data_IF_307574600852
#
_entry.id   IF_307574600852
#
_cell.length_a   1.000
_cell.length_b   1.000
_cell.length_c   1.000
_cell.angle_alpha   90.00
_cell.angle_beta   90.00
_cell.angle_gamma   90.00
#
_symmetry.space_group_name_H-M   'P 1'
#
loop_
_entity.id
_entity.type
_entity.pdbx_description
1 polymer ?
#
# COMPACT_ATOMS: atom_id res chain seq x y z
N UNK A 1 18.66 1.23 -0.23
CA UNK A 1 19.05 0.46 0.80
C UNK A 1 18.74 -0.65 1.51
N UNK A 2 17.70 -1.66 0.89
CA UNK A 2 17.61 -2.62 1.48
C UNK A 2 18.40 -3.80 1.24
N UNK A 3 18.83 -4.38 2.19
CA UNK A 3 19.92 -5.32 2.15
C UNK A 3 19.49 -6.61 2.10
N UNK A 4 19.66 -7.75 1.74
CA UNK A 4 19.44 -9.09 1.89
C UNK A 4 19.44 -9.49 3.32
N UNK A 5 20.78 -9.28 3.67
CA UNK A 5 21.51 -10.02 4.73
C UNK A 5 20.47 -9.26 6.09
N UNK A 6 20.20 -7.74 6.23
CA UNK A 6 19.34 -7.14 7.01
C UNK A 6 17.76 -8.09 7.29
N UNK A 7 17.20 -8.55 5.61
CA UNK A 7 16.04 -8.73 5.87
C UNK A 7 15.78 -10.22 6.30
N UNK A 8 16.91 -11.05 6.10
CA UNK A 8 17.35 -12.34 6.50
C UNK A 8 16.94 -12.44 7.92
N UNK A 9 17.73 -11.51 9.02
CA UNK A 9 17.90 -11.29 10.12
C UNK A 9 16.26 -10.81 10.65
N UNK A 10 15.75 -10.19 10.14
CA UNK A 10 14.49 -9.39 10.34
C UNK A 10 13.53 -10.83 10.61
N UNK A 11 13.78 -11.23 9.57
CA UNK A 11 13.01 -12.84 9.56
C UNK A 11 12.96 -13.43 10.72
N UNK A 12 14.50 -13.48 10.99
CA UNK A 12 14.74 -14.48 12.05
C UNK A 12 14.13 -13.83 13.36
N UNK A 13 14.13 -12.85 13.12
CA UNK A 13 13.69 -12.20 14.61
C UNK A 13 11.46 -12.31 14.49
N UNK A 14 11.10 -12.79 13.68
CA UNK A 14 9.60 -12.99 13.51
C UNK A 14 8.72 -11.94 12.88
N UNK A 15 9.64 -10.71 12.01
CA UNK A 15 9.07 -10.16 10.84
C UNK A 15 8.52 -10.70 9.88
N UNK A 16 7.73 -10.92 9.19
CA UNK A 16 6.75 -11.40 7.59
C UNK A 16 6.12 -10.21 7.05
N UNK A 17 6.03 -9.36 7.29
CA UNK A 17 5.94 -7.67 6.29
C UNK A 17 6.71 -6.93 6.18
N UNK A 18 6.91 -6.65 4.97
CA UNK A 18 8.30 -6.07 4.57
C UNK A 18 7.35 -5.29 3.19
N UNK A 19 8.07 -3.46 3.55
CA UNK A 19 7.28 -2.18 2.61
C UNK A 19 8.71 -2.16 1.69
N UNK A 20 8.60 -1.71 0.44
CA UNK A 20 9.74 -1.66 -0.24
C UNK A 20 9.46 -0.50 -1.79
N UNK A 21 10.13 -0.12 -2.01
CA UNK A 21 10.13 1.38 -2.79
C UNK A 21 10.17 0.78 -4.29
N UNK A 22 10.83 0.12 -4.50
CA UNK A 22 11.10 -0.30 -5.86
C UNK A 22 10.83 -2.19 -6.53
N UNK A 23 10.71 -2.56 -7.65
CA UNK A 23 10.45 -4.02 -8.01
C UNK A 23 11.58 -4.45 -7.81
N UNK A 24 13.09 -3.98 -7.98
CA UNK A 24 13.99 -4.78 -7.19
C UNK A 24 14.29 -5.31 -5.80
N UNK A 25 13.95 -4.02 -5.11
CA UNK A 25 13.53 -4.56 -3.69
C UNK A 25 12.40 -5.39 -3.34
N UNK A 26 12.06 -5.31 -3.89
CA UNK A 26 10.09 -5.92 -3.99
C UNK A 26 10.77 -8.11 -4.27
N UNK A 27 11.66 -7.88 -5.55
CA UNK A 27 12.15 -9.34 -6.10
C UNK A 27 12.97 -9.57 -5.18
N UNK A 28 13.92 -8.56 -4.18
CA UNK A 28 15.02 -8.86 -3.65
C UNK A 28 14.50 -9.36 -2.37
N UNK A 29 13.66 -9.21 -2.05
CA UNK A 29 12.56 -9.31 -0.40
C UNK A 29 12.13 -10.98 -0.15
N UNK A 30 11.11 -11.15 -1.78
CA UNK A 30 10.64 -12.37 -2.23
C UNK A 30 11.97 -13.41 -2.38
N UNK A 31 13.17 -12.92 -2.70
CA UNK A 31 13.95 -13.96 -2.32
C UNK A 31 14.65 -14.26 -1.41
N UNK A 32 14.50 -13.43 -0.56
CA UNK A 32 14.77 -13.36 1.23
C UNK A 32 13.87 -14.56 1.91
N UNK A 33 12.51 -14.69 1.22
CA UNK A 33 11.89 -15.91 1.76
C UNK A 33 10.73 -15.15 2.83
N UNK A 34 10.06 -13.27 2.55
CA UNK A 34 9.49 -12.83 3.10
C UNK A 34 8.13 -12.95 2.75
N UNK A 35 7.26 -13.49 3.71
CA UNK A 35 5.93 -13.73 3.18
C UNK A 35 4.72 -12.81 2.71
N UNK A 36 4.79 -11.79 3.50
CA UNK A 36 4.01 -10.06 2.65
C UNK A 36 5.02 -8.96 2.42
N UNK A 37 4.42 -8.41 0.87
CA UNK A 37 5.72 -7.83 0.28
C UNK A 37 4.55 -6.81 -0.28
N UNK A 38 4.54 -5.37 0.54
CA UNK A 38 4.25 -4.33 -0.40
C UNK A 38 5.41 -3.37 -1.21
N UNK A 39 4.60 -3.14 -2.30
CA UNK A 39 5.76 -2.29 -2.96
C UNK A 39 4.66 -0.66 -3.16
N UNK A 40 5.58 -0.43 -2.16
CA UNK A 40 4.87 1.31 -1.38
C UNK A 40 5.41 2.12 -2.66
N UNK A 41 5.08 2.43 -3.71
CA UNK A 41 4.79 3.09 -5.06
C UNK A 41 3.98 2.69 -5.81
N UNK A 42 3.49 3.61 -6.57
CA UNK A 42 1.83 3.84 -7.57
C UNK A 42 2.79 2.92 -8.59
N UNK A 43 1.71 1.98 -9.94
CA UNK A 43 2.56 1.55 -10.59
C UNK A 43 2.06 2.27 -11.42
N UNK A 44 2.58 2.32 -12.94
CA UNK A 44 2.36 2.82 -14.29
C UNK A 44 3.33 2.35 -14.93
N UNK A 45 2.37 2.66 -16.17
CA UNK A 45 2.94 2.07 -17.62
C UNK A 45 3.85 0.67 -17.19
N UNK A 46 5.05 0.25 -17.86
CA UNK A 46 5.55 -1.28 -18.32
C UNK A 46 6.06 -1.83 -16.53
N UNK A 47 5.79 -0.72 -15.48
CA UNK A 47 6.40 -1.43 -14.07
C UNK A 47 4.92 -2.22 -13.79
N UNK A 48 3.56 -2.04 -14.16
CA UNK A 48 2.25 -2.95 -14.12
C UNK A 48 2.62 -4.39 -14.66
N UNK A 49 3.03 -4.44 -16.09
CA UNK A 49 3.32 -6.24 -16.28
C UNK A 49 4.41 -7.04 -15.61
N UNK A 50 5.48 -5.71 -15.53
CA UNK A 50 6.62 -5.98 -14.70
C UNK A 50 6.23 -6.95 -13.03
N UNK A 51 5.29 -5.57 -11.95
CA UNK A 51 5.05 -6.37 -10.80
C UNK A 51 4.01 -7.47 -11.23
N UNK A 52 3.08 -8.02 -12.19
CA UNK A 52 2.33 -9.14 -12.46
C UNK A 52 3.50 -10.37 -12.83
N UNK A 53 4.43 -10.12 -13.31
CA UNK A 53 5.37 -11.33 -13.37
C UNK A 53 6.31 -11.41 -12.39
N UNK A 54 6.50 -10.89 -11.30
CA UNK A 54 7.25 -10.87 -10.48
C UNK A 54 6.04 -11.67 -9.26
N UNK A 55 4.78 -10.99 -9.07
CA UNK A 55 3.77 -11.87 -8.53
C UNK A 55 3.74 -13.38 -8.85
N UNK A 56 3.84 -14.05 -10.16
CA UNK A 56 3.34 -14.77 -10.67
C UNK A 56 5.05 -15.50 -10.56
N UNK A 57 6.04 -15.09 -10.54
CA UNK A 57 7.13 -15.75 -10.22
C UNK A 57 7.32 -15.94 -8.84
N UNK A 58 7.06 -15.29 -7.55
CA UNK A 58 6.79 -15.91 -6.03
C UNK A 58 5.73 -16.04 -5.41
N UNK A 59 5.07 -17.25 -6.49
CA UNK A 59 3.13 -17.51 -5.63
C UNK A 59 3.25 -17.97 -3.85
N UNK A 60 4.34 -18.33 -3.29
CA UNK A 60 5.19 -17.86 -2.06
C UNK A 60 4.62 -16.88 -0.91
N UNK A 61 4.34 -15.79 -1.58
CA UNK A 61 4.67 -14.32 -1.38
C UNK A 61 3.42 -14.19 -1.51
N UNK A 62 2.73 -13.18 -0.47
CA UNK A 62 1.45 -12.20 -0.76
C UNK A 62 1.88 -10.76 -1.59
N UNK A 63 1.65 -10.62 -2.42
CA UNK A 63 2.23 -9.54 -3.04
C UNK A 63 0.88 -8.17 -2.66
N UNK A 64 1.38 -6.67 -2.78
CA UNK A 64 0.79 -5.47 -2.15
C UNK A 64 0.95 -4.51 -3.00
N UNK A 65 0.24 -4.03 -4.02
CA UNK A 65 0.33 -2.92 -4.83
C UNK A 65 -0.57 -1.26 -3.84
N UNK A 66 0.15 -0.28 -4.32
CA UNK A 66 -0.12 1.03 -4.05
C UNK A 66 -1.31 1.39 -5.09
N UNK A 67 -2.77 2.46 -4.59
CA UNK A 67 -3.34 3.02 -5.52
C UNK A 67 -3.90 3.95 -5.18
N UNK A 68 -3.91 4.82 -5.30
CA UNK A 68 -4.28 6.67 -6.24
C UNK A 68 -4.80 7.14 -7.09
N UNK A 69 -5.08 6.26 -7.85
CA UNK A 69 -5.49 6.19 -9.15
C UNK A 69 -6.81 5.23 -9.83
N UNK A 70 -7.84 5.79 -10.27
CA UNK A 70 -8.42 4.69 -10.66
C UNK A 70 -8.26 3.85 -11.52
N UNK A 71 -7.74 4.78 -12.72
CA UNK A 71 -7.52 4.15 -14.24
C UNK A 71 -6.42 3.26 -14.21
N UNK A 72 -5.14 3.78 -13.58
CA UNK A 72 -3.91 2.91 -13.27
C UNK A 72 -4.51 1.55 -12.31
N UNK A 73 -5.36 1.74 -11.34
CA UNK A 73 -5.66 0.41 -10.55
C UNK A 73 -6.70 -0.66 -11.29
N UNK A 74 -7.37 -0.30 -12.69
CA UNK A 74 -8.15 -0.85 -13.47
C UNK A 74 -7.35 -1.15 -14.56
N UNK A 75 -6.17 -0.64 -14.85
CA UNK A 75 -5.02 -1.16 -15.55
C UNK A 75 -4.38 -2.36 -14.82
N UNK A 76 -3.87 -2.31 -13.55
CA UNK A 76 -3.39 -3.15 -12.89
C UNK A 76 -4.59 -4.64 -12.64
N UNK A 77 -5.56 -4.16 -12.56
CA UNK A 77 -6.30 -5.45 -12.50
C UNK A 77 -6.93 -6.38 -13.58
N UNK A 78 -6.52 -5.58 -14.97
CA UNK A 78 -6.88 -5.94 -16.52
C UNK A 78 -5.75 -6.80 -16.60
N UNK A 79 -4.62 -6.27 -16.17
CA UNK A 79 -3.28 -6.83 -16.69
C UNK A 79 -3.07 -8.63 -15.78
N UNK A 80 -3.69 -8.04 -14.43
CA UNK A 80 -3.83 -9.15 -13.29
C UNK A 80 -4.39 -10.15 -14.03
N UNK A 81 -5.76 -10.11 -14.18
CA UNK A 81 -6.73 -10.98 -14.30
C UNK A 81 -6.23 -11.80 -15.58
N UNK A 82 -5.63 -11.01 -16.73
CA UNK A 82 -5.26 -11.52 -18.10
C UNK A 82 -4.24 -12.53 -18.05
N UNK A 83 -3.23 -12.26 -17.19
CA UNK A 83 -2.02 -13.25 -16.84
C UNK A 83 -2.84 -14.43 -15.67
N UNK A 84 -3.91 -14.24 -15.16
CA UNK A 84 -4.42 -15.23 -14.23
C UNK A 84 -4.04 -15.44 -12.32
N UNK A 85 -3.28 -13.72 -12.34
CA UNK A 85 -2.40 -13.50 -11.25
C UNK A 85 -3.90 -13.12 -10.09
N UNK A 86 -3.72 -12.93 -8.97
CA UNK A 86 -4.34 -12.06 -7.96
C UNK A 86 -3.85 -12.08 -6.74
N UNK A 87 -3.51 -10.49 -6.34
CA UNK A 87 -2.93 -10.05 -5.35
C UNK A 87 -4.10 -8.62 -4.84
N UNK A 88 -3.33 -8.22 -3.34
CA UNK A 88 -3.90 -7.28 -2.99
C UNK A 88 -3.75 -5.62 -3.11
N UNK A 89 -4.04 -4.87 -2.63
CA UNK A 89 -3.80 -3.08 -3.05
C UNK A 89 -4.44 -2.43 -1.85
N UNK A 90 -3.47 -2.05 -1.57
CA UNK A 90 -4.12 -0.49 -0.64
C UNK A 90 -4.03 0.77 -1.14
N UNK A 91 -5.27 1.22 -0.57
CA UNK A 91 -5.28 3.30 -1.04
C UNK A 91 -3.94 3.41 -0.55
N UNK A 92 -3.32 4.39 -1.39
CA UNK A 92 -2.53 4.82 -0.70
C UNK A 92 -3.27 7.14 -1.03
N UNK A 93 -3.05 6.99 0.75
CA UNK A 93 -3.48 7.89 1.10
C UNK A 93 -2.24 9.56 1.58
N UNK A 94 -2.96 10.50 0.50
CA UNK A 94 -2.17 12.01 1.10
C UNK A 94 -2.54 12.48 2.30
N UNK A 95 -1.21 11.92 3.84
CA UNK A 95 -1.24 12.42 4.46
C UNK A 95 -1.09 13.82 4.79
N UNK A 96 -0.55 14.62 3.77
CA UNK A 96 0.00 16.55 3.75
C UNK A 96 1.57 16.40 3.01
N UNK A 97 2.40 15.35 2.68
CA UNK A 97 3.72 15.10 2.11
C UNK A 97 3.45 15.76 0.78
N UNK A 98 2.33 15.33 -0.02
CA UNK A 98 1.82 15.70 -2.10
C UNK A 98 2.85 15.42 -2.65
N UNK A 99 3.09 14.21 -2.70
CA UNK A 99 3.82 13.38 -3.25
C UNK A 99 2.81 12.18 -4.46
N UNK A 100 2.19 11.54 -3.85
CA UNK A 100 1.16 10.46 -3.76
C UNK A 100 0.06 10.76 -2.95
N UNK A 101 -0.57 9.53 -3.40
CA UNK A 101 -2.03 9.35 -2.15
C UNK A 101 -3.76 10.25 -2.90
N UNK A 102 -4.26 9.65 -2.44
CA UNK A 102 -5.89 10.20 -2.40
C UNK A 102 -6.19 11.34 -1.63
N UNK A 103 -6.11 12.41 -2.05
CA UNK A 103 -6.60 13.62 -0.70
C UNK A 103 -7.67 12.95 0.24
N UNK A 104 -7.29 13.20 1.94
CA UNK A 104 -8.20 12.53 2.92
C UNK A 104 -9.84 13.27 2.67
N UNK A 105 -10.20 14.21 1.64
CA UNK A 105 -11.41 14.59 1.61
C UNK A 105 -12.34 13.88 0.38
N UNK A 106 -11.43 13.07 -0.33
CA UNK A 106 -11.99 12.70 -1.45
C UNK A 106 -11.42 10.76 -1.21
N UNK A 107 -11.21 10.66 0.17
CA UNK A 107 -10.70 9.32 -0.15
C UNK A 107 -12.34 8.43 0.48
N UNK A 108 -13.24 8.45 0.85
CA UNK A 108 -14.78 7.97 1.14
C UNK A 108 -15.29 7.63 -0.20
N UNK A 109 -14.92 9.25 -1.32
CA UNK A 109 -15.74 8.64 -2.68
C UNK A 109 -14.78 8.11 -3.44
N UNK A 110 -13.31 8.17 -3.28
CA UNK A 110 -12.43 6.73 -4.68
C UNK A 110 -12.59 5.70 -4.07
N UNK A 111 -12.66 5.40 -2.42
CA UNK A 111 -12.98 4.09 -2.29
C UNK A 111 -14.47 3.29 -2.96
N UNK A 112 -15.39 4.41 -2.81
CA UNK A 112 -16.93 3.50 -3.35
C UNK A 112 -17.31 3.84 -4.58
N UNK A 113 -16.20 4.44 -5.67
CA UNK A 113 -15.78 4.54 -6.92
C UNK A 113 -14.36 3.47 -7.57
N UNK A 114 -14.20 3.11 -6.83
CA UNK A 114 -13.77 1.50 -6.90
C UNK A 114 -14.51 0.67 -8.13
N UNK A 115 -15.23 0.18 -7.10
CA UNK A 115 -16.34 -0.85 -8.13
C UNK A 115 -15.26 -2.37 -7.68
N UNK A 116 -16.32 -3.21 -8.60
CA UNK A 116 -15.68 -5.11 -8.55
C UNK A 116 -14.50 -4.65 -9.37
N UNK A 117 -13.40 -5.42 -8.82
CA UNK A 117 -12.14 -5.76 -9.63
C UNK A 117 -12.52 -7.57 -9.79
N UNK A 118 -11.83 -7.81 -10.62
CA UNK A 118 -11.66 -9.38 -11.61
C UNK A 118 -10.58 -10.05 -10.59
N UNK A 119 -9.63 -9.53 -10.49
CA UNK A 119 -7.77 -10.22 -9.75
C UNK A 119 -7.61 -9.52 -8.50
N UNK A 120 -7.93 -8.12 -8.12
CA UNK A 120 -7.40 -7.23 -7.45
C UNK A 120 -8.09 -7.55 -6.32
N UNK A 121 -7.73 -7.24 -5.01
CA UNK A 121 -8.90 -7.32 -3.59
C UNK A 121 -8.22 -6.28 -2.64
N UNK A 122 -9.23 -5.15 -2.39
CA UNK A 122 -9.21 -4.20 -0.98
C UNK A 122 -8.17 -5.05 -0.03
N UNK A 123 -7.49 -4.30 0.68
CA UNK A 123 -6.58 -4.87 1.67
C UNK A 123 -6.51 -3.80 2.81
N UNK A 124 -7.03 -2.75 2.29
CA UNK A 124 -7.08 -1.35 3.35
C UNK A 124 -6.05 0.02 3.28
N UNK A 125 -5.95 0.76 3.96
CA UNK A 125 -4.85 2.09 3.96
C UNK A 125 -3.96 1.78 3.91
N UNK A 126 -2.78 2.34 3.13
CA UNK A 126 -1.63 2.87 3.62
C UNK A 126 -1.38 4.53 3.79
N UNK A 127 -0.89 5.11 5.13
CA UNK A 127 -1.17 6.14 5.28
C UNK A 127 0.68 6.54 5.82
N UNK A 128 1.31 7.22 4.75
CA UNK A 128 2.76 7.24 5.47
C UNK A 128 2.90 9.18 5.20
N UNK A 129 3.18 9.08 6.96
CA UNK A 129 3.59 10.63 7.15
C UNK A 129 4.73 11.01 7.49
N UNK A 130 5.74 10.81 6.49
CA UNK A 130 7.16 10.88 5.90
C UNK A 130 7.75 12.35 5.97
N UNK A 131 7.26 13.13 6.44
CA UNK A 131 7.03 14.87 5.86
C UNK A 131 6.97 15.31 7.15
N UNK A 132 6.63 14.37 8.14
CA UNK A 132 6.61 14.81 9.77
C UNK A 132 8.22 15.07 10.81
N UNK A 133 8.94 16.29 10.19
CA UNK A 133 10.00 16.06 11.19
C UNK A 133 10.00 16.99 12.25
N UNK A 134 8.81 17.65 12.84
CA UNK A 134 8.63 18.31 13.56
C UNK A 134 9.22 17.82 15.33
N UNK A 135 10.61 18.45 15.71
CA UNK A 135 11.29 18.00 16.28
C UNK A 135 10.51 17.93 18.57
N UNK A 136 9.80 18.88 18.27
CA UNK A 136 8.85 19.04 19.94
C UNK A 136 8.19 18.55 19.27
N UNK A 137 7.82 17.71 20.68
CA UNK A 137 6.95 15.97 21.11
C UNK A 137 5.36 16.33 20.70
N UNK A 138 4.91 17.90 21.29
CA UNK A 138 3.80 17.95 21.12
C UNK A 138 3.16 18.71 19.82
N UNK A 139 3.72 19.67 19.37
CA UNK A 139 3.59 19.67 17.85
C UNK A 139 3.45 19.02 17.26
N UNK A 140 4.19 17.67 16.97
CA UNK A 140 3.94 16.49 16.55
C UNK A 140 2.89 16.08 16.78
N UNK A 141 2.44 15.58 18.11
CA UNK A 141 1.34 14.81 18.46
C UNK A 141 -0.04 15.88 18.08
N UNK A 142 0.11 17.11 18.01
CA UNK A 142 -0.73 17.58 17.40
C UNK A 142 -1.09 18.18 15.96
N UNK A 143 0.21 17.83 15.32
CA UNK A 143 0.17 18.02 13.92
C UNK A 143 -0.59 16.03 13.27
N UNK A 144 0.04 15.41 13.80
CA UNK A 144 -0.20 13.83 13.74
C UNK A 144 -2.07 13.41 13.86
N UNK A 145 -2.38 13.96 14.65
CA UNK A 145 -3.75 14.06 15.52
C UNK A 145 -4.94 14.97 14.41
N UNK A 146 -4.26 15.60 13.85
CA UNK A 146 -5.48 16.52 13.18
C UNK A 146 -5.17 15.47 11.70
N UNK A 147 -3.89 15.17 11.39
CA UNK A 147 -4.15 14.24 9.87
C UNK A 147 -4.85 12.89 9.97
N UNK A 148 -4.96 12.87 11.50
CA UNK A 148 -5.34 10.92 11.46
C UNK A 148 -7.10 11.40 11.60
N UNK A 149 -7.41 12.36 12.49
CA UNK A 149 -8.66 12.27 12.44
C UNK A 149 -9.44 12.82 11.29
N UNK A 150 -9.17 13.05 10.09
CA UNK A 150 -9.72 13.43 8.60
C UNK A 150 -9.96 11.73 8.31
N UNK A 151 -8.84 10.76 8.51
CA UNK A 151 -9.19 9.40 8.03
C UNK A 151 -9.86 8.85 8.75
N UNK A 152 -10.10 8.30 10.36
CA UNK A 152 -11.10 8.26 10.89
C UNK A 152 -12.25 8.53 10.29
N UNK A 153 -12.47 9.84 10.08
CA UNK A 153 -13.59 9.82 9.94
C UNK A 153 -14.42 9.55 8.68
N UNK A 154 -13.48 9.23 7.25
CA UNK A 154 -13.39 8.61 6.49
C UNK A 154 -14.03 7.00 6.68
N UNK A 155 -12.67 6.18 7.23
CA UNK A 155 -12.92 5.07 7.94
C UNK A 155 -14.47 5.07 8.35
N UNK A 156 -14.64 5.73 9.30
CA UNK A 156 -16.49 5.82 10.43
C UNK A 156 -17.44 5.76 9.38
N UNK A 157 -16.81 6.01 8.27
CA UNK A 157 -18.39 6.42 7.19
C UNK A 157 -18.27 5.51 6.14
N UNK A 158 -17.50 4.89 5.93
CA UNK A 158 -16.80 3.81 4.94
C UNK A 158 -17.36 2.09 5.99
N UNK A 159 -17.05 2.13 6.99
CA UNK A 159 -17.85 0.74 7.81
C UNK A 159 -18.89 1.01 7.73
N UNK A 160 -19.42 2.38 7.82
CA UNK A 160 -21.07 2.49 8.06
C UNK A 160 -22.26 1.77 6.73
N UNK A 161 -21.46 1.84 5.80
CA UNK A 161 -21.56 1.95 4.32
C UNK A 161 -21.62 0.11 4.26
N UNK A 162 -20.80 -0.19 5.11
CA UNK A 162 -20.34 -1.87 4.81
C UNK A 162 -19.44 -2.32 4.12
N UNK A 163 -18.40 -1.59 4.04
CA UNK A 163 -17.39 -1.61 3.34
C UNK A 163 -16.15 -2.11 4.65
N UNK A 164 -15.63 -3.48 4.33
CA UNK A 164 -14.83 -3.88 5.25
C UNK A 164 -13.21 -2.91 5.06
N UNK A 165 -12.80 -2.53 6.01
CA UNK A 165 -11.11 -2.24 6.18
C UNK A 165 -10.48 -3.14 6.73
N UNK A 166 -9.78 -3.96 5.96
CA UNK A 166 -8.92 -5.64 6.50
C UNK A 166 -7.59 -5.32 7.49
N UNK A 167 -7.07 -3.50 7.46
CA UNK A 167 -5.93 -3.32 7.27
C UNK A 167 -5.90 -1.56 7.01
N UNK A 168 -5.14 -1.28 8.07
CA UNK A 168 -4.31 0.80 7.98
C UNK A 168 -3.16 0.28 8.18
N UNK A 169 -2.08 0.58 7.04
CA UNK A 169 -0.68 0.39 7.53
C UNK A 169 -0.38 1.91 7.39
N UNK A 170 0.39 2.52 8.59
CA UNK A 170 0.37 4.21 9.64
C UNK A 170 1.96 4.32 9.52
N UNK A 171 2.62 5.71 9.80
CA UNK A 171 3.95 5.88 10.31
C UNK A 171 5.18 5.79 9.10
N UNK A 172 5.82 6.63 9.24
CA UNK A 172 7.23 7.11 8.72
C UNK A 172 8.22 5.56 8.97
N UNK A 173 9.18 5.46 8.29
CA UNK A 173 10.47 4.36 8.54
C UNK A 173 11.68 4.79 9.11
#
# INVERSE_FOLDING_TARGET
HKMRAMLEMQMEMGIRRFKCATLAEAEMTAQAGAEHILLAYPLVGPAVAAFVSLVLQYPQAQFYALADDRACLLALDSEAARRGASFGFFVDVNMGMNRTGVETARLYDFIRAIGPLQALHFSGLHCYDGHVHTTDLLEREAEVTEMVAAIVDAIDRLEADGVELPSVIAGAS
#
